data_IF_280706356017
#
_entry.id   IF_280706356017
#
_cell.length_a   1.000
_cell.length_b   1.000
_cell.length_c   1.000
_cell.angle_alpha   90.00
_cell.angle_beta   90.00
_cell.angle_gamma   90.00
#
_symmetry.space_group_name_H-M   'P 1'
#
loop_
_entity.id
_entity.type
_entity.pdbx_description
1 polymer ?
#
# COMPACT_ATOMS: atom_id res chain seq x y z
N UNK A 1 2.62 -56.76 5.79
CA UNK A 1 0.96 -55.81 4.90
C UNK A 1 1.43 -54.67 6.03
N UNK A 2 1.05 -53.35 5.63
CA UNK A 2 0.34 -52.26 6.37
C UNK A 2 1.53 -51.53 7.38
N UNK A 3 2.14 -50.33 7.10
CA UNK A 3 3.26 -49.56 7.35
C UNK A 3 2.02 -48.38 8.05
N UNK A 4 1.38 -48.14 8.70
CA UNK A 4 0.55 -47.14 9.08
C UNK A 4 0.94 -45.53 8.83
N UNK A 5 1.05 -45.13 7.91
CA UNK A 5 0.99 -43.91 8.05
C UNK A 5 0.34 -43.11 8.86
N UNK A 6 0.26 -42.35 10.27
CA UNK A 6 -0.19 -41.46 11.00
C UNK A 6 -0.26 -40.00 10.61
N UNK A 7 -1.29 -40.37 9.91
CA UNK A 7 -1.90 -38.91 8.89
C UNK A 7 -1.82 -37.34 10.26
N UNK A 8 -1.09 -37.05 10.10
CA UNK A 8 -1.08 -35.67 11.32
C UNK A 8 -2.17 -35.27 10.84
N UNK A 9 -3.46 -34.59 11.55
CA UNK A 9 -3.87 -33.65 11.17
C UNK A 9 -3.65 -32.26 11.33
N UNK A 10 -3.38 -31.77 10.45
CA UNK A 10 -3.41 -30.25 10.84
C UNK A 10 -4.72 -29.70 11.44
N UNK A 11 -4.47 -29.51 12.45
CA UNK A 11 -5.05 -28.47 13.42
C UNK A 11 -5.28 -27.56 12.71
N UNK A 12 -6.43 -26.75 12.19
CA UNK A 12 -6.34 -25.37 11.54
C UNK A 12 -6.48 -24.87 12.65
N UNK A 13 -5.83 -23.98 12.94
CA UNK A 13 -6.02 -22.42 14.14
C UNK A 13 -7.08 -21.97 13.58
N UNK A 14 -7.73 -21.43 14.89
CA UNK A 14 -8.94 -20.42 14.42
C UNK A 14 -8.34 -19.47 13.76
N UNK A 15 -8.92 -18.78 13.33
CA UNK A 15 -8.73 -17.30 13.03
C UNK A 15 -9.06 -16.44 13.65
N UNK A 16 -7.75 -15.32 14.15
CA UNK A 16 -7.54 -14.59 15.29
C UNK A 16 -8.48 -13.75 14.98
N UNK A 17 -9.15 -13.07 16.10
CA UNK A 17 -9.86 -11.60 15.83
C UNK A 17 -9.27 -10.32 15.83
N UNK A 18 -9.97 -9.34 15.50
CA UNK A 18 -8.96 -8.52 15.38
C UNK A 18 -8.17 -7.60 16.68
N UNK A 19 -9.19 -7.87 17.77
CA UNK A 19 -8.55 -7.48 19.26
C UNK A 19 -7.54 -8.17 19.15
N UNK A 20 -7.00 -9.39 18.85
CA UNK A 20 -5.75 -10.15 18.78
C UNK A 20 -4.76 -9.55 17.83
N UNK A 21 -4.78 -9.10 17.13
CA UNK A 21 -4.30 -8.31 16.14
C UNK A 21 -4.31 -6.67 15.75
N UNK A 22 -3.74 -5.96 17.10
CA UNK A 22 -4.05 -4.69 17.12
C UNK A 22 -3.20 -3.93 15.79
N UNK A 23 -2.11 -4.11 15.24
CA UNK A 23 -1.45 -3.62 13.91
C UNK A 23 -2.52 -4.06 12.72
N UNK A 24 -3.07 -4.81 13.21
CA UNK A 24 -4.36 -5.86 12.02
C UNK A 24 -5.22 -4.14 11.56
N UNK A 25 -5.71 -4.07 13.01
CA UNK A 25 -6.54 -2.67 13.44
C UNK A 25 -5.79 -1.43 12.76
N UNK A 26 -4.72 -0.91 12.62
CA UNK A 26 -4.18 0.21 12.62
C UNK A 26 -4.33 0.09 10.86
N UNK A 27 -3.70 -1.30 10.02
CA UNK A 27 -3.61 -1.31 8.73
C UNK A 27 -5.17 -1.19 8.14
N UNK A 28 -6.45 -2.04 8.57
CA UNK A 28 -8.03 -1.64 8.28
C UNK A 28 -8.26 -0.26 8.12
N UNK A 29 -7.96 0.30 9.47
CA UNK A 29 -8.20 2.00 9.09
C UNK A 29 -7.47 3.00 8.20
N UNK A 30 -6.17 2.39 7.82
CA UNK A 30 -5.38 2.95 7.10
C UNK A 30 -5.63 2.52 5.55
N UNK A 31 -6.09 1.57 5.29
CA UNK A 31 -6.84 1.05 4.34
C UNK A 31 -8.46 1.56 4.20
N UNK A 32 -9.15 1.53 4.35
CA UNK A 32 -10.32 2.26 4.71
C UNK A 32 -10.00 3.93 4.49
N UNK A 33 -9.54 4.67 5.22
CA UNK A 33 -9.18 5.83 5.04
C UNK A 33 -8.36 6.67 3.38
N UNK A 34 -7.69 5.45 3.19
CA UNK A 34 -6.74 5.53 1.90
C UNK A 34 -7.61 5.25 0.59
N UNK A 35 -8.79 3.96 1.11
CA UNK A 35 -9.62 3.61 -0.32
C UNK A 35 -10.82 4.75 -0.47
N UNK A 36 -10.82 5.84 0.40
CA UNK A 36 -11.87 6.87 0.53
C UNK A 36 -11.40 8.10 -0.19
N UNK A 37 -10.18 8.09 0.39
CA UNK A 37 -9.66 9.19 -0.21
C UNK A 37 -9.11 9.06 -1.66
N UNK A 38 -8.61 7.81 -2.20
CA UNK A 38 -8.24 7.34 -3.61
C UNK A 38 -9.78 7.60 -4.65
N UNK A 39 -10.99 7.49 -3.86
CA UNK A 39 -12.02 7.31 -5.09
C UNK A 39 -12.35 8.86 -4.83
N UNK A 40 -11.93 9.45 -3.76
CA UNK A 40 -12.72 10.96 -3.34
C UNK A 40 -11.20 12.17 -4.13
N UNK A 41 -10.34 11.86 -4.52
CA UNK A 41 -9.28 12.50 -5.03
C UNK A 41 -8.59 12.19 -6.26
N UNK A 42 -7.60 11.11 -5.95
CA UNK A 42 -7.03 10.65 -6.92
C UNK A 42 -7.61 10.18 -8.14
N UNK A 43 -8.37 8.90 -8.20
CA UNK A 43 -9.24 8.24 -9.07
C UNK A 43 -9.79 9.82 -9.83
N UNK A 44 -10.39 11.23 -9.34
CA UNK A 44 -11.45 12.04 -10.36
C UNK A 44 -10.30 12.69 -11.45
N UNK A 45 -9.24 12.55 -10.68
CA UNK A 45 -7.70 13.55 -11.32
C UNK A 45 -7.12 12.58 -12.43
N UNK A 46 -7.50 11.17 -12.30
CA UNK A 46 -7.12 9.63 -13.36
C UNK A 46 -7.70 10.01 -14.57
N UNK A 47 -8.89 10.45 -14.56
CA UNK A 47 -10.06 10.29 -15.70
C UNK A 47 -10.06 11.52 -16.12
N UNK A 48 -10.44 11.66 -17.86
CA UNK A 48 -10.58 12.76 -18.85
C UNK A 48 -11.27 14.22 -18.15
N UNK A 49 -10.96 15.16 -18.31
CA UNK A 49 -11.73 16.28 -17.96
C UNK A 49 -13.55 16.54 -18.21
N UNK A 50 -13.54 15.65 -19.61
CA UNK A 50 -14.64 15.20 -20.25
C UNK A 50 -15.60 14.60 -19.30
N UNK A 51 -15.00 13.89 -18.62
CA UNK A 51 -15.57 12.87 -17.75
C UNK A 51 -16.35 13.41 -16.43
N UNK A 52 -15.75 14.17 -16.11
CA UNK A 52 -15.62 15.05 -14.77
C UNK A 52 -16.84 14.65 -14.16
N UNK A 53 -17.86 15.12 -15.18
CA UNK A 53 -19.39 15.02 -14.82
C UNK A 53 -20.40 13.67 -14.40
N UNK A 54 -19.32 12.83 -14.46
CA UNK A 54 -19.69 11.50 -13.60
C UNK A 54 -19.23 11.13 -12.40
N UNK A 55 -18.77 12.35 -11.79
CA UNK A 55 -18.21 12.25 -10.28
C UNK A 55 -19.59 13.18 -10.01
N UNK A 56 -20.08 12.43 -8.19
CA UNK A 56 -21.24 13.15 -7.48
C UNK A 56 -20.51 15.14 -7.63
N UNK A 57 -21.13 15.71 -7.36
CA UNK A 57 -21.18 17.33 -7.04
C UNK A 57 -20.08 17.14 -6.04
N UNK A 58 -20.73 16.64 -4.72
CA UNK A 58 -20.09 16.68 -3.34
C UNK A 58 -18.16 16.37 -3.64
N UNK A 59 -18.42 14.68 -3.90
CA UNK A 59 -16.84 14.49 -4.83
C UNK A 59 -16.32 15.46 -5.50
N UNK A 60 -16.67 16.16 -6.46
CA UNK A 60 -16.04 16.91 -7.00
C UNK A 60 -15.56 17.99 -5.89
N UNK A 61 -16.05 18.88 -5.49
CA UNK A 61 -16.01 19.95 -4.23
C UNK A 61 -15.12 19.87 -3.57
N UNK A 62 -15.36 18.44 -2.56
CA UNK A 62 -13.90 17.90 -1.97
C UNK A 62 -13.06 18.19 -2.74
N UNK A 63 -12.75 17.26 -3.56
CA UNK A 63 -11.16 17.54 -4.53
C UNK A 63 -10.81 19.37 -4.79
N UNK A 64 -11.70 19.97 -5.14
CA UNK A 64 -11.49 21.25 -5.26
C UNK A 64 -11.04 22.13 -4.34
N UNK A 65 -11.96 22.05 -2.74
CA UNK A 65 -11.87 22.29 -1.80
C UNK A 65 -10.29 21.80 -0.74
N UNK A 66 -9.61 20.73 -1.35
CA UNK A 66 -8.33 20.40 -1.65
C UNK A 66 -7.46 21.02 -1.82
N UNK A 67 -7.52 20.81 -3.50
CA UNK A 67 -6.31 21.29 -4.10
C UNK A 67 -6.25 23.61 -3.93
N UNK A 68 -7.56 23.91 -3.60
CA UNK A 68 -7.49 25.27 -3.26
C UNK A 68 -6.75 25.67 -1.24
N UNK A 69 -7.07 24.80 -0.29
CA UNK A 69 -6.14 24.91 0.81
C UNK A 69 -4.95 24.06 0.69
N UNK A 70 -4.69 23.27 0.44
CA UNK A 70 -3.65 22.27 0.14
C UNK A 70 -2.43 22.86 -0.78
N UNK A 71 -2.56 23.34 -1.72
CA UNK A 71 -1.62 23.86 -2.31
C UNK A 71 -0.72 22.59 -3.16
N UNK A 72 -1.16 21.34 -2.67
CA UNK A 72 -0.65 20.00 -3.17
C UNK A 72 0.05 20.14 -4.45
N UNK A 73 1.27 20.51 -4.99
CA UNK A 73 2.27 20.37 -5.93
C UNK A 73 2.01 19.29 -6.98
N UNK A 74 1.82 17.78 -6.63
CA UNK A 74 1.61 17.12 -7.29
C UNK A 74 0.37 16.82 -8.02
N UNK A 75 -0.86 17.36 -6.75
CA UNK A 75 -2.02 16.84 -7.73
C UNK A 75 -2.56 18.04 -8.27
N UNK A 76 -1.62 19.75 -8.23
CA UNK A 76 -2.57 20.58 -9.05
C UNK A 76 -1.70 20.60 -10.70
N UNK A 77 -0.69 19.83 -10.61
CA UNK A 77 0.25 19.53 -11.43
C UNK A 77 -0.61 18.29 -12.16
N UNK A 78 -1.06 17.46 -11.79
CA UNK A 78 -1.77 16.23 -11.76
C UNK A 78 -3.22 16.86 -12.91
N UNK A 79 -3.57 17.86 -11.90
CA UNK A 79 -4.82 18.46 -12.81
C UNK A 79 -4.59 19.19 -14.07
N UNK A 80 -3.42 19.85 -13.87
CA UNK A 80 -3.07 21.14 -14.92
C UNK A 80 -2.82 19.94 -16.21
N UNK A 81 -1.98 18.22 -15.65
CA UNK A 81 -1.80 17.46 -16.85
C UNK A 81 -0.42 18.29 -17.05
N UNK A 82 0.21 18.91 -16.25
CA UNK A 82 1.75 19.12 -16.54
C UNK A 82 2.71 18.06 -17.17
N UNK A 83 3.35 18.68 -17.85
CA UNK A 83 4.71 17.83 -18.74
C UNK A 83 5.82 17.42 -17.24
N UNK A 84 5.84 18.33 -15.96
CA UNK A 84 6.84 18.41 -15.15
C UNK A 84 6.36 17.29 -14.18
N UNK A 85 5.64 16.63 -13.77
CA UNK A 85 5.09 15.51 -13.32
C UNK A 85 4.23 14.48 -13.77
N UNK A 86 4.55 13.83 -15.13
CA UNK A 86 4.03 12.36 -15.24
C UNK A 86 4.62 11.57 -14.67
N UNK A 87 5.39 10.94 -13.95
CA UNK A 87 5.08 10.61 -13.02
C UNK A 87 4.48 10.39 -11.80
N UNK A 88 4.06 11.67 -11.43
CA UNK A 88 3.27 11.20 -10.26
C UNK A 88 1.78 11.31 -10.88
N UNK A 89 1.39 11.50 -12.41
CA UNK A 89 0.11 11.44 -13.18
C UNK A 89 0.07 9.57 -13.66
N UNK A 90 1.19 8.68 -13.17
CA UNK A 90 1.11 7.50 -13.51
C UNK A 90 0.99 7.09 -12.38
N UNK A 91 1.36 7.44 -11.27
CA UNK A 91 1.11 7.31 -9.65
C UNK A 91 -0.26 6.73 -9.41
N UNK A 92 -0.74 8.29 -9.81
CA UNK A 92 -2.28 8.36 -9.77
C UNK A 92 -3.08 7.17 -10.89
N UNK A 93 -2.94 6.91 -11.80
CA UNK A 93 -3.44 6.44 -12.69
C UNK A 93 -3.20 4.24 -11.95
N UNK A 94 -2.05 3.98 -11.64
CA UNK A 94 -1.46 2.95 -10.83
C UNK A 94 -2.59 2.92 -9.69
N UNK A 95 -2.60 3.68 -9.50
CA UNK A 95 -3.34 3.51 -8.09
C UNK A 95 -5.07 3.42 -8.15
N UNK A 96 -5.51 4.06 -8.83
CA UNK A 96 -6.78 4.01 -9.80
C UNK A 96 -6.88 2.07 -10.09
N UNK A 97 -5.94 2.07 -10.96
CA UNK A 97 -6.26 0.90 -11.66
C UNK A 97 -6.38 -0.14 -10.93
N UNK A 98 -5.14 -0.32 -9.88
CA UNK A 98 -4.52 -1.57 -9.27
C UNK A 98 -4.50 -1.18 -7.70
N UNK A 99 -4.27 0.05 -6.97
CA UNK A 99 -4.13 0.03 -5.75
C UNK A 99 -6.01 0.20 -4.85
N UNK A 100 -6.16 1.15 -6.00
CA UNK A 100 -7.50 0.94 -5.51
C UNK A 100 -8.36 -0.50 -5.34
N UNK A 101 -8.11 -1.62 -5.90
CA UNK A 101 -8.39 -2.84 -5.81
C UNK A 101 -7.94 -3.57 -5.04
N UNK A 102 -6.73 -3.56 -4.87
CA UNK A 102 -6.02 -4.19 -3.65
C UNK A 102 -6.06 -3.93 -2.43
N UNK A 103 -6.91 -2.47 -1.86
CA UNK A 103 -7.42 -1.92 -0.81
C UNK A 103 -8.27 -2.69 0.02
N UNK A 104 -9.11 -3.07 -1.43
CA UNK A 104 -10.47 -3.88 -1.22
C UNK A 104 -10.44 -5.34 -0.29
N UNK A 105 -9.23 -5.93 -1.23
CA UNK A 105 -8.50 -7.06 -0.71
C UNK A 105 -7.98 -7.20 0.34
N UNK A 106 -6.96 -6.29 0.15
CA UNK A 106 -6.32 -6.06 1.92
C UNK A 106 -7.19 -5.93 3.09
N UNK A 107 -8.49 -5.28 2.71
CA UNK A 107 -9.41 -4.73 4.10
C UNK A 107 -10.27 -6.36 4.06
N UNK A 108 -10.43 -7.04 3.03
CA UNK A 108 -11.31 -8.19 3.03
C UNK A 108 -10.06 -9.01 4.24
N UNK A 109 -9.47 -9.44 3.84
CA UNK A 109 -7.90 -10.29 3.79
C UNK A 109 -8.16 -9.65 5.57
N UNK A 110 -7.73 -8.79 5.80
CA UNK A 110 -7.15 -8.62 7.38
C UNK A 110 -8.66 -8.97 8.08
N UNK A 111 -9.60 -8.95 7.27
CA UNK A 111 -10.99 -8.89 8.32
C UNK A 111 -11.36 -10.38 8.48
N UNK A 112 -10.54 -11.05 7.67
CA UNK A 112 -11.13 -12.69 7.80
C UNK A 112 -9.43 -13.56 8.22
N UNK A 113 -8.60 -12.71 8.80
CA UNK A 113 -6.94 -13.59 8.95
C UNK A 113 -6.78 -14.25 7.80
N UNK A 114 -6.78 -13.70 6.19
CA UNK A 114 -6.50 -14.28 5.49
C UNK A 114 -4.89 -14.08 5.07
N UNK A 115 -4.61 -15.07 5.08
CA UNK A 115 -2.83 -15.01 5.00
C UNK A 115 -2.37 -15.20 3.49
N UNK A 116 -2.44 -15.21 2.46
CA UNK A 116 -2.95 -15.23 1.54
C UNK A 116 -2.53 -13.78 0.48
N UNK A 117 -3.20 -12.88 1.16
CA UNK A 117 -3.08 -11.28 1.05
C UNK A 117 -1.94 -11.03 1.43
N UNK A 118 -0.94 -11.22 2.37
CA UNK A 118 0.49 -10.81 2.77
C UNK A 118 1.51 -10.26 1.86
N UNK A 119 1.24 -11.13 0.22
CA UNK A 119 2.37 -10.58 -0.49
C UNK A 119 1.79 -9.39 -1.11
N UNK A 120 0.66 -9.36 -1.39
CA UNK A 120 0.18 -8.45 -1.91
C UNK A 120 0.06 -7.10 -1.07
N UNK A 121 -0.01 -6.95 -0.42
CA UNK A 121 0.04 -6.06 1.34
C UNK A 121 1.72 -5.87 1.17
N UNK A 122 2.35 -6.28 0.91
CA UNK A 122 4.04 -6.04 0.81
C UNK A 122 4.08 -5.22 -0.83
N UNK A 123 3.43 -6.06 -1.61
CA UNK A 123 3.72 -4.84 -3.14
C UNK A 123 3.26 -3.72 -2.85
N UNK A 124 2.07 -3.57 -2.33
CA UNK A 124 1.21 -1.84 -2.14
C UNK A 124 2.38 -1.55 -1.10
N UNK A 125 2.79 -1.94 -0.19
CA UNK A 125 3.20 -1.47 1.03
C UNK A 125 4.55 -0.47 0.34
N UNK A 126 5.09 -1.07 -0.46
CA UNK A 126 6.81 -0.84 -0.90
C UNK A 126 6.59 0.32 -1.92
N UNK A 127 5.57 0.12 -2.90
CA UNK A 127 5.33 1.22 -3.85
C UNK A 127 4.68 2.29 -3.12
N UNK A 128 3.37 2.47 -2.12
CA UNK A 128 3.16 3.18 -1.61
C UNK A 128 4.27 4.30 -0.67
N UNK A 129 5.10 3.32 0.25
CA UNK A 129 5.90 4.17 0.93
C UNK A 129 7.13 4.98 0.00
N UNK A 130 7.53 4.15 -1.15
CA UNK A 130 8.78 4.97 -2.04
C UNK A 130 7.71 6.28 -2.23
N UNK A 131 6.73 5.85 -3.39
CA UNK A 131 6.53 6.93 -4.21
C UNK A 131 6.27 8.38 -3.09
N UNK A 132 5.16 8.16 -1.86
CA UNK A 132 4.79 9.05 -0.25
C UNK A 132 6.12 9.51 -0.59
N UNK A 133 7.55 8.62 0.05
CA UNK A 133 8.77 9.27 0.16
C UNK A 133 9.33 10.35 -0.66
N UNK A 134 9.43 10.02 -1.85
CA UNK A 134 9.50 10.84 -3.10
C UNK A 134 9.09 11.92 -3.15
N UNK A 135 7.21 12.16 -2.69
CA UNK A 135 6.43 13.21 -2.60
C UNK A 135 7.65 14.16 -1.77
N UNK A 136 7.95 13.89 -0.05
CA UNK A 136 8.59 14.29 1.00
C UNK A 136 9.91 14.72 0.21
N UNK A 137 10.11 13.74 0.05
CA UNK A 137 12.22 14.46 -0.50
C UNK A 137 11.46 15.95 -1.32
N UNK A 138 10.57 15.55 -2.23
CA UNK A 138 10.71 16.79 -3.21
C UNK A 138 10.22 17.99 -2.68
N UNK A 139 9.19 18.18 -1.78
CA UNK A 139 8.96 18.57 -1.28
C UNK A 139 9.86 19.68 -0.18
N UNK A 140 11.35 18.63 0.68
CA UNK A 140 11.57 19.12 1.61
C UNK A 140 12.88 19.81 1.38
N UNK A 141 13.47 18.97 -0.08
CA UNK A 141 15.05 19.03 -0.79
C UNK A 141 14.72 19.50 -2.09
N UNK A 142 13.60 19.11 -3.07
CA UNK A 142 13.49 19.77 -3.83
C UNK A 142 12.65 21.35 -4.49
N UNK A 143 12.54 21.59 -5.98
CA UNK A 143 12.00 22.56 -6.07
C UNK A 143 10.07 22.78 -6.00
N UNK A 144 9.48 21.59 -5.69
CA UNK A 144 7.81 21.58 -5.26
C UNK A 144 7.35 22.34 -4.07
N UNK A 145 8.54 22.43 -3.36
CA UNK A 145 7.95 23.50 -2.25
C UNK A 145 7.72 25.15 -2.37
N UNK A 146 8.19 25.33 -3.79
CA UNK A 146 8.73 26.76 -4.13
C UNK A 146 7.29 27.42 -4.07
N UNK A 147 6.64 28.30 -3.80
CA UNK A 147 5.01 29.03 -3.56
C UNK A 147 4.73 28.74 -2.44
N UNK A 148 4.74 27.79 -1.89
CA UNK A 148 4.11 27.05 -0.41
C UNK A 148 4.42 27.83 0.64
N UNK A 149 3.42 28.11 1.56
CA UNK A 149 3.74 28.99 2.77
C UNK A 149 4.24 27.70 3.94
N UNK A 150 4.65 28.02 4.97
CA UNK A 150 5.03 27.11 6.03
C UNK A 150 3.99 26.15 6.84
N UNK A 151 2.28 27.13 6.59
CA UNK A 151 1.69 26.08 6.71
C UNK A 151 1.22 25.14 6.24
N UNK A 152 1.44 25.40 4.99
CA UNK A 152 0.72 23.83 3.87
C UNK A 152 1.83 23.33 3.56
N UNK A 153 3.41 23.61 4.05
CA UNK A 153 4.59 22.62 3.75
C UNK A 153 3.55 21.95 4.74
N UNK A 154 3.60 22.29 6.43
CA UNK A 154 3.20 21.67 7.04
C UNK A 154 2.37 20.85 7.01
N UNK A 155 1.04 21.45 6.56
CA UNK A 155 -0.08 20.27 6.01
C UNK A 155 0.24 19.38 4.77
N UNK A 156 0.86 19.49 4.09
CA UNK A 156 1.26 18.35 3.51
C UNK A 156 1.87 16.97 3.93
N UNK A 157 2.92 17.66 5.00
CA UNK A 157 3.68 16.55 5.51
C UNK A 157 2.66 15.95 6.66
N UNK A 158 1.96 16.40 6.94
CA UNK A 158 0.87 15.50 8.25
C UNK A 158 0.87 14.64 7.53
N UNK A 159 -0.23 15.25 6.09
CA UNK A 159 -0.60 13.66 5.26
C UNK A 159 0.45 13.08 4.82
N UNK A 160 1.63 13.54 4.42
CA UNK A 160 2.50 12.64 3.62
C UNK A 160 2.73 11.53 4.61
N UNK A 161 3.71 12.21 5.49
CA UNK A 161 4.73 11.15 6.79
C UNK A 161 3.71 10.15 7.47
N UNK A 162 2.73 9.81 7.74
CA UNK A 162 1.58 8.56 8.03
C UNK A 162 1.63 8.15 7.01
N UNK A 163 1.21 8.20 5.35
CA UNK A 163 0.96 7.85 4.19
C UNK A 163 2.45 6.97 3.67
N UNK A 164 3.42 8.08 4.59
CA UNK A 164 5.08 6.70 3.94
C UNK A 164 4.72 5.87 5.21
N UNK A 165 4.77 6.34 6.67
CA UNK A 165 5.35 5.55 7.37
C UNK A 165 4.49 3.52 7.88
N UNK A 166 3.29 4.15 7.85
CA UNK A 166 2.18 3.10 7.89
C UNK A 166 2.88 1.87 7.15
N UNK A 167 2.40 2.58 5.93
CA UNK A 167 2.72 1.13 4.33
C UNK A 167 4.60 0.84 4.56
N UNK A 168 5.27 1.53 5.12
CA UNK A 168 6.66 1.03 5.53
C UNK A 168 6.45 0.13 6.61
N UNK A 169 5.53 0.47 7.82
CA UNK A 169 5.30 -0.62 8.86
C UNK A 169 4.35 -1.62 7.98
N UNK A 170 3.90 -1.64 7.57
CA UNK A 170 2.93 -2.88 6.86
C UNK A 170 3.57 -3.70 6.06
N UNK A 171 4.85 -3.18 5.17
CA UNK A 171 5.78 -3.84 4.59
C UNK A 171 6.40 -4.59 5.13
N UNK A 172 7.09 -4.11 6.15
CA UNK A 172 8.24 -4.74 7.16
C UNK A 172 7.06 -6.26 7.98
N UNK A 173 6.54 -5.48 8.64
CA UNK A 173 5.12 -6.71 9.43
C UNK A 173 4.73 -7.93 8.40
N UNK A 174 4.37 -7.33 7.31
CA UNK A 174 3.84 -8.80 6.27
C UNK A 174 4.80 -9.76 5.62
N UNK A 175 6.13 -8.81 5.80
CA UNK A 175 7.63 -9.77 4.97
C UNK A 175 7.43 -10.56 6.15
N UNK A 176 7.75 -10.45 7.62
CA UNK A 176 7.88 -10.88 8.70
C UNK A 176 7.13 -12.18 8.81
N UNK A 177 5.79 -11.63 8.58
CA UNK A 177 4.42 -12.68 8.86
C UNK A 177 4.60 -13.71 7.60
N UNK A 178 4.83 -13.14 6.68
CA UNK A 178 5.34 -14.68 5.45
C UNK A 178 6.87 -15.36 5.72
N UNK A 179 7.68 -14.89 6.19
CA UNK A 179 8.58 -15.46 6.44
C UNK A 179 8.61 -16.45 7.88
N UNK A 180 7.72 -16.28 8.80
CA UNK A 180 7.06 -17.23 10.09
C UNK A 180 6.44 -18.04 9.44
N UNK A 181 5.35 -18.06 7.92
CA UNK A 181 5.01 -19.10 7.93
C UNK A 181 5.94 -20.14 6.88
N UNK A 182 7.24 -19.67 6.59
CA UNK A 182 8.04 -20.75 5.68
C UNK A 182 8.46 -21.89 6.11
N UNK A 183 8.47 -23.19 6.40
CA UNK A 183 9.41 -24.05 6.47
C UNK A 183 10.37 -23.75 6.13
N UNK A 184 11.20 -23.98 8.27
CA UNK A 184 12.54 -24.23 7.66
C UNK A 184 13.18 -25.89 7.28
N UNK A 185 13.63 -25.33 6.31
CA UNK A 185 14.26 -27.25 5.50
C UNK A 185 15.93 -26.85 6.34
N UNK A 186 15.83 -28.04 6.61
CA UNK A 186 17.36 -27.79 6.68
C UNK A 186 18.11 -28.25 5.81
N UNK A 187 19.33 -27.50 5.85
CA UNK A 187 20.19 -27.73 4.60
C UNK A 187 20.17 -29.54 4.41
N UNK A 188 20.17 -30.23 3.29
CA UNK A 188 20.07 -31.25 3.09
C UNK A 188 21.74 -31.70 3.60
N UNK A 189 22.14 -32.38 4.17
CA UNK A 189 24.00 -32.73 4.36
C UNK A 189 24.20 -32.88 2.69
N UNK A 190 25.07 -33.00 1.77
CA UNK A 190 25.55 -33.22 0.56
C UNK A 190 26.24 -34.49 1.35
N UNK A 191 25.70 -35.55 0.49
CA UNK A 191 26.42 -37.01 0.59
C UNK A 191 27.76 -37.09 0.10
N UNK A 192 28.68 -36.94 0.33
CA UNK A 192 29.79 -37.58 -0.21
C UNK A 192 29.99 -38.84 -0.55
N UNK A 193 30.19 -39.02 -2.06
CA UNK A 193 29.89 -39.81 -2.64
C UNK A 193 31.49 -40.37 -2.54
N UNK A 194 31.31 -41.72 -1.89
CA UNK A 194 33.14 -42.15 -1.97
C UNK A 194 33.08 -43.04 -3.07
N UNK A 195 34.02 -42.78 -4.25
CA UNK A 195 34.21 -43.49 -5.41
C UNK A 195 35.24 -44.13 -5.16
N UNK A 196 34.96 -45.53 -4.99
CA UNK A 196 35.48 -46.74 -4.49
C UNK A 196 35.86 -46.93 -5.97
N UNK A 197 36.45 -46.47 -7.01
CA UNK A 197 37.30 -47.60 -8.09
C UNK A 197 37.82 -48.97 -7.31
N UNK A 198 37.34 -50.19 -8.15
CA UNK A 198 37.64 -51.20 -8.05
C UNK A 198 38.92 -51.37 -9.47
#
# INVERSE_FOLDING_TARGET
>A
MAGKQEAKAVVQARPRTLTERPLDVLYLAYFGIHLIASIAIDAQLTYPPYSQRLFPELLRKVLQDYLTTSKDPFLLAAEARSANHVWFRVLLASETLLQIPFFVVAIWGLLNDEKRTYPLMVAYGTLAASSTLQCICSVLLGSDAIGLSPAQIRGLLQNYVPFCLIPTLLTVDMMLRIVHLLPITPATPMVKVSSKVE
#
